data_IF_576521286469
#
_entry.id   IF_576521286469
#
_cell.length_a   1.000
_cell.length_b   1.000
_cell.length_c   1.000
_cell.angle_alpha   90.00
_cell.angle_beta   90.00
_cell.angle_gamma   90.00
#
_symmetry.space_group_name_H-M   'P 1'
#
loop_
_entity.id
_entity.type
_entity.pdbx_description
1 polymer ?
#
# COMPACT_ATOMS: atom_id res chain seq x y z
N UNK A 1 5.67 -24.04 20.32
CA UNK A 1 5.54 -24.45 18.86
C UNK A 1 4.11 -24.74 18.44
N UNK A 2 3.65 -25.15 17.38
CA UNK A 2 2.74 -25.58 16.83
C UNK A 2 3.28 -26.53 15.61
N UNK A 3 3.76 -27.78 15.59
CA UNK A 3 3.73 -28.47 14.29
C UNK A 3 2.75 -29.13 13.77
N UNK A 4 2.31 -27.71 12.27
CA UNK A 4 1.15 -28.28 11.14
C UNK A 4 1.75 -29.58 10.75
N UNK A 5 0.27 -30.64 10.97
CA UNK A 5 0.38 -32.33 10.34
C UNK A 5 -0.76 -31.65 9.18
N UNK A 6 -1.83 -31.49 8.74
CA UNK A 6 -2.56 -31.29 8.42
C UNK A 6 -3.08 -29.93 8.05
N UNK A 7 -3.85 -29.36 6.77
CA UNK A 7 -4.06 -28.18 6.24
C UNK A 7 -5.32 -29.11 5.54
N UNK A 8 -6.53 -28.34 5.73
CA UNK A 8 -7.96 -28.96 5.20
C UNK A 8 -8.10 -27.99 4.33
N UNK A 9 -8.97 -28.37 2.61
CA UNK A 9 -8.82 -27.53 1.70
C UNK A 9 -10.48 -27.31 1.53
N UNK A 10 -11.39 -26.20 1.60
CA UNK A 10 -12.63 -26.17 1.83
C UNK A 10 -13.49 -24.97 1.75
N UNK A 11 -14.67 -25.06 2.35
CA UNK A 11 -15.27 -23.81 2.43
C UNK A 11 -14.76 -23.08 3.61
N UNK A 12 -13.94 -23.39 4.98
CA UNK A 12 -13.07 -24.00 5.67
C UNK A 12 -12.23 -24.07 5.77
N UNK A 13 -10.58 -23.24 5.69
CA UNK A 13 -9.55 -23.35 5.81
C UNK A 13 -9.21 -23.59 6.99
N UNK A 14 -8.84 -25.14 7.26
CA UNK A 14 -8.62 -25.63 9.10
C UNK A 14 -6.87 -25.94 8.93
N UNK A 15 -6.46 -25.51 10.05
CA UNK A 15 -4.97 -26.18 10.52
C UNK A 15 -5.14 -26.43 11.52
N UNK A 16 -4.48 -27.93 11.35
CA UNK A 16 -4.31 -29.25 12.30
C UNK A 16 -2.93 -29.27 12.67
N UNK A 17 -2.66 -29.58 13.97
CA UNK A 17 -1.05 -29.47 14.86
C UNK A 17 -1.12 -29.90 15.66
N UNK A 18 0.32 -30.68 16.13
CA UNK A 18 0.67 -31.21 17.46
C UNK A 18 1.88 -30.31 18.12
N UNK A 19 1.88 -29.81 19.28
CA UNK A 19 2.25 -28.96 20.12
C UNK A 19 3.66 -29.66 20.73
N UNK A 20 4.61 -29.36 21.70
CA UNK A 20 5.35 -29.45 21.86
C UNK A 20 5.34 -31.28 23.11
N UNK A 21 3.91 -31.22 23.43
CA UNK A 21 3.71 -31.82 24.62
C UNK A 21 2.95 -33.15 23.86
N UNK A 22 2.96 -33.11 22.61
CA UNK A 22 1.86 -34.06 21.89
C UNK A 22 0.71 -34.06 22.09
N UNK A 23 0.17 -33.32 22.33
CA UNK A 23 -1.37 -32.46 22.56
C UNK A 23 -1.71 -31.84 20.47
N UNK A 24 -2.56 -32.68 20.16
CA UNK A 24 -3.36 -32.48 19.10
C UNK A 24 -4.06 -31.14 19.53
N UNK A 25 -4.01 -30.03 17.94
CA UNK A 25 -4.92 -28.93 17.86
C UNK A 25 -5.33 -29.13 16.79
N UNK A 26 -6.16 -28.47 16.62
CA UNK A 26 -7.18 -27.59 15.24
C UNK A 26 -7.80 -26.43 15.66
N UNK A 27 -7.61 -25.25 14.33
CA UNK A 27 -8.58 -23.96 14.25
C UNK A 27 -8.70 -23.81 12.90
N UNK A 28 -9.64 -22.93 12.55
CA UNK A 28 -9.87 -22.24 10.92
C UNK A 28 -8.53 -21.13 11.48
N UNK A 29 -8.41 -20.72 10.04
CA UNK A 29 -7.48 -20.25 9.80
C UNK A 29 -7.46 -19.21 9.70
N UNK A 30 -9.04 -18.35 8.93
CA UNK A 30 -9.20 -17.46 9.06
C UNK A 30 -9.34 -16.36 10.59
N UNK A 31 -9.48 -17.68 11.71
CA UNK A 31 -9.40 -16.83 13.19
C UNK A 31 -8.31 -17.23 14.18
N UNK A 32 -7.35 -17.46 13.07
CA UNK A 32 -5.73 -17.13 14.02
C UNK A 32 -5.20 -15.62 13.70
N UNK A 33 -5.23 -15.16 14.74
CA UNK A 33 -4.58 -14.10 14.44
C UNK A 33 -3.07 -14.27 14.14
N UNK A 34 -2.71 -12.88 14.02
CA UNK A 34 -0.72 -13.22 13.76
C UNK A 34 -0.26 -13.42 15.04
N UNK A 35 -0.69 -13.03 16.36
CA UNK A 35 0.32 -13.46 17.35
C UNK A 35 -0.13 -15.29 17.77
N UNK A 36 -0.97 -15.87 17.24
CA UNK A 36 -0.89 -17.29 16.95
C UNK A 36 -0.28 -17.76 15.84
N UNK A 37 -0.18 -17.49 14.95
CA UNK A 37 0.34 -17.65 13.86
C UNK A 37 1.48 -17.71 13.53
N UNK A 38 2.36 -16.52 14.39
CA UNK A 38 4.04 -16.69 14.62
C UNK A 38 4.62 -18.03 14.93
N UNK A 39 3.49 -19.17 15.84
CA UNK A 39 4.41 -20.43 16.92
C UNK A 39 3.67 -21.98 15.53
N UNK A 40 3.17 -21.12 14.42
CA UNK A 40 2.99 -22.39 13.93
C UNK A 40 4.90 -22.78 12.81
N UNK A 41 4.58 -23.82 12.58
CA UNK A 41 5.67 -24.57 11.98
C UNK A 41 4.86 -25.50 10.90
N UNK A 42 5.90 -25.55 10.18
CA UNK A 42 6.32 -26.31 8.92
C UNK A 42 7.14 -27.65 9.10
N UNK A 43 7.16 -28.49 8.37
CA UNK A 43 8.44 -29.91 8.76
C UNK A 43 9.01 -29.38 7.46
N UNK A 44 10.60 -29.13 7.72
CA UNK A 44 11.70 -28.56 6.71
C UNK A 44 12.27 -29.92 6.21
N UNK A 45 13.42 -29.72 5.59
CA UNK A 45 14.73 -30.34 5.39
C UNK A 45 15.54 -31.00 6.93
N UNK A 46 15.74 -29.75 6.95
CA UNK A 46 16.68 -29.39 8.63
C UNK A 46 15.57 -30.07 9.93
N UNK A 47 14.55 -29.94 9.78
CA UNK A 47 13.57 -30.26 10.83
C UNK A 47 12.48 -28.75 10.78
N UNK A 48 11.75 -28.54 11.97
CA UNK A 48 10.75 -27.58 12.33
C UNK A 48 11.13 -26.38 11.56
N UNK A 49 10.47 -25.66 10.67
CA UNK A 49 11.00 -24.20 10.12
C UNK A 49 9.22 -23.75 10.30
N UNK A 50 9.21 -22.32 10.87
CA UNK A 50 8.20 -21.52 10.72
C UNK A 50 7.57 -21.20 9.50
N UNK A 51 6.22 -21.40 10.00
CA UNK A 51 5.14 -21.07 8.97
C UNK A 51 4.54 -19.85 8.74
N UNK A 52 5.79 -19.21 8.20
CA UNK A 52 5.70 -17.68 8.19
C UNK A 52 6.61 -16.70 7.03
N UNK A 53 5.95 -16.26 6.68
CA UNK A 53 7.07 -15.81 5.30
C UNK A 53 7.59 -14.57 5.39
N UNK A 54 7.42 -13.84 6.48
CA UNK A 54 8.67 -12.65 6.77
C UNK A 54 9.31 -13.29 8.15
N UNK A 55 10.83 -13.66 8.14
CA UNK A 55 11.54 -14.00 8.99
C UNK A 55 12.76 -13.08 8.81
N UNK A 56 13.06 -12.93 10.55
CA UNK A 56 14.66 -12.29 10.39
C UNK A 56 15.32 -13.10 9.68
N UNK A 57 17.06 -12.71 10.39
CA UNK A 57 18.11 -12.38 9.69
C UNK A 57 18.61 -14.17 10.43
N UNK A 58 17.81 -14.75 11.46
CA UNK A 58 18.14 -16.17 12.50
C UNK A 58 17.08 -16.87 12.09
N UNK A 59 16.25 -16.52 11.05
CA UNK A 59 15.12 -17.46 10.40
C UNK A 59 13.41 -17.52 11.13
N UNK A 60 13.78 -16.88 12.04
CA UNK A 60 12.47 -16.68 13.08
C UNK A 60 11.36 -15.56 12.73
N UNK A 61 10.42 -15.87 12.91
CA UNK A 61 8.96 -14.84 12.65
C UNK A 61 9.48 -13.40 13.07
N UNK A 62 9.19 -12.56 11.94
CA UNK A 62 9.31 -11.12 12.28
C UNK A 62 7.88 -10.49 12.11
N UNK A 63 7.89 -9.66 13.65
CA UNK A 63 6.75 -9.43 14.33
C UNK A 63 6.01 -8.57 13.54
N UNK A 64 5.49 -8.09 13.00
CA UNK A 64 4.34 -6.95 12.65
C UNK A 64 5.13 -5.91 13.13
N UNK A 65 5.36 -5.57 13.79
CA UNK A 65 6.00 -4.06 14.31
C UNK A 65 7.35 -3.94 14.04
N UNK A 66 7.71 -4.66 13.71
CA UNK A 66 9.60 -4.59 13.26
C UNK A 66 9.38 -3.79 12.22
N UNK A 67 8.67 -3.49 11.08
CA UNK A 67 8.53 -3.44 10.28
C UNK A 67 8.99 -1.95 10.39
N UNK A 68 8.42 -0.88 11.89
CA UNK A 68 8.63 0.42 11.68
C UNK A 68 9.58 0.67 11.83
N UNK A 69 10.61 -0.12 12.57
CA UNK A 69 12.52 0.14 12.55
C UNK A 69 12.93 0.04 11.35
N UNK A 70 12.64 -1.19 10.34
CA UNK A 70 12.48 -1.50 8.66
C UNK A 70 12.71 0.20 7.93
N UNK A 71 11.22 0.42 8.20
CA UNK A 71 10.73 1.65 7.34
C UNK A 71 11.71 2.69 7.86
N UNK A 72 11.84 3.46 9.54
CA UNK A 72 12.61 4.21 9.60
C UNK A 72 14.58 4.48 9.31
N UNK A 73 14.87 3.05 9.72
CA UNK A 73 16.12 2.93 9.00
C UNK A 73 16.36 3.11 7.23
N UNK A 74 15.48 2.75 6.46
CA UNK A 74 15.21 3.03 5.25
C UNK A 74 15.27 4.75 5.24
N UNK A 75 14.14 5.24 5.53
CA UNK A 75 13.87 6.83 5.58
C UNK A 75 15.53 7.78 5.65
N UNK A 76 15.99 7.06 7.09
CA UNK A 76 16.82 7.69 7.00
C UNK A 76 18.15 7.59 6.38
N UNK A 77 18.01 6.31 5.71
CA UNK A 77 19.22 6.51 4.59
C UNK A 77 18.36 7.19 3.65
N UNK A 78 17.35 7.22 3.08
CA UNK A 78 17.42 8.68 2.03
C UNK A 78 17.27 9.55 3.00
N UNK A 79 17.12 10.14 4.29
CA UNK A 79 17.77 11.48 4.83
C UNK A 79 18.95 11.60 4.19
N UNK A 80 19.93 10.60 4.39
CA UNK A 80 21.09 10.80 4.47
C UNK A 80 21.65 11.28 2.88
N UNK A 81 21.70 10.22 2.20
CA UNK A 81 21.40 10.63 0.54
C UNK A 81 20.89 11.62 0.12
N UNK A 82 19.71 12.48 0.41
CA UNK A 82 19.08 13.57 -0.06
C UNK A 82 19.29 14.57 0.75
N UNK A 83 20.04 14.45 1.72
CA UNK A 83 19.89 15.92 2.53
C UNK A 83 21.31 16.44 2.65
N UNK A 84 21.69 18.31 2.94
CA UNK A 84 23.21 17.83 3.93
C UNK A 84 23.04 17.74 4.98
N UNK A 85 24.61 17.90 5.51
CA UNK A 85 24.33 17.84 7.35
C UNK A 85 23.41 19.05 7.66
N UNK A 86 23.65 20.39 7.14
CA UNK A 86 23.11 21.16 7.95
C UNK A 86 21.69 20.92 7.99
N UNK A 87 20.84 20.69 6.79
CA UNK A 87 19.33 19.94 6.69
C UNK A 87 19.13 18.94 7.25
N UNK A 88 19.77 18.54 8.13
CA UNK A 88 19.51 16.97 8.84
C UNK A 88 19.41 17.53 10.16
N UNK A 89 20.17 18.79 10.91
CA UNK A 89 20.42 18.83 11.96
C UNK A 89 18.59 19.52 12.45
N UNK A 90 18.10 19.82 11.69
CA UNK A 90 16.22 20.34 12.51
C UNK A 90 15.68 18.82 12.19
N UNK A 91 14.83 18.34 13.32
CA UNK A 91 14.01 17.64 13.45
C UNK A 91 13.02 17.62 12.00
N UNK A 92 13.03 16.81 11.49
CA UNK A 92 12.02 16.60 10.00
C UNK A 92 10.94 17.54 10.55
N UNK A 93 9.92 17.51 11.50
CA UNK A 93 8.85 18.29 11.24
C UNK A 93 8.74 19.76 11.77
N UNK A 94 10.08 19.91 11.69
CA UNK A 94 10.85 21.56 11.79
C UNK A 94 11.42 22.16 10.55
N UNK A 95 11.50 20.90 9.81
CA UNK A 95 12.33 21.56 8.62
C UNK A 95 10.95 22.16 7.34
N UNK A 96 11.85 23.26 6.65
CA UNK A 96 10.81 24.01 6.05
C UNK A 96 10.08 22.82 4.27
N UNK A 97 9.38 23.27 3.79
CA UNK A 97 8.32 22.60 3.29
C UNK A 97 9.13 21.97 1.82
N UNK A 98 9.93 22.94 1.39
CA UNK A 98 10.79 22.43 0.37
C UNK A 98 11.88 21.51 0.26
N UNK A 99 12.63 21.20 2.52
CA UNK A 99 13.52 20.62 2.18
C UNK A 99 12.45 19.18 2.43
N UNK A 100 11.64 18.91 3.23
CA UNK A 100 11.07 17.98 3.31
C UNK A 100 10.56 16.78 2.28
N UNK A 101 10.22 18.06 1.03
CA UNK A 101 9.69 17.25 -0.25
C UNK A 101 10.40 16.39 -1.11
N UNK A 102 11.75 17.11 -0.53
CA UNK A 102 12.96 16.65 -1.39
C UNK A 102 13.32 15.14 -0.68
N UNK A 103 12.81 14.72 0.57
CA UNK A 103 13.34 13.67 0.86
C UNK A 103 11.80 12.49 1.52
N UNK A 104 11.87 11.27 0.65
CA UNK A 104 10.60 10.73 0.63
C UNK A 104 10.56 10.06 2.00
N UNK A 105 9.28 9.92 2.69
CA UNK A 105 9.08 9.03 4.06
C UNK A 105 7.91 8.61 3.80
N UNK A 106 7.71 7.02 4.37
CA UNK A 106 6.94 6.50 4.33
C UNK A 106 7.17 5.65 5.63
N UNK A 107 5.95 4.69 5.93
CA UNK A 107 5.59 4.27 7.06
C UNK A 107 4.89 2.93 6.54
N UNK A 108 4.84 1.43 7.04
CA UNK A 108 4.17 0.33 7.11
C UNK A 108 2.57 0.91 6.10
N UNK A 109 2.15 2.18 7.71
CA UNK A 109 0.56 1.54 7.34
C UNK A 109 0.50 3.06 5.80
N UNK A 110 1.76 4.06 6.11
CA UNK A 110 1.29 4.97 4.82
C UNK A 110 1.58 4.24 3.68
N UNK A 111 2.33 3.08 3.03
CA UNK A 111 2.08 2.00 2.00
C UNK A 111 0.73 1.50 1.93
N UNK A 112 -0.16 1.23 2.88
CA UNK A 112 -1.39 0.75 2.77
C UNK A 112 -2.15 2.00 2.19
N UNK A 113 -2.17 3.34 2.60
CA UNK A 113 -2.56 4.64 2.16
C UNK A 113 -2.55 4.93 0.86
N UNK A 114 -0.73 4.94 0.80
CA UNK A 114 -0.37 4.72 -0.75
C UNK A 114 -1.14 4.26 -1.88
N UNK A 115 -1.42 3.06 -1.82
CA UNK A 115 -1.87 1.57 -2.69
C UNK A 115 -3.42 2.11 -2.59
N UNK A 116 -3.68 2.54 -1.49
CA UNK A 116 -5.23 2.98 -1.43
C UNK A 116 -6.05 3.38 -2.36
N UNK A 117 -4.82 4.65 -2.57
CA UNK A 117 -4.97 5.77 -3.31
C UNK A 117 -4.85 5.60 -4.58
N UNK A 118 -3.73 4.84 -4.75
CA UNK A 118 -3.62 4.27 -6.36
C UNK A 118 -4.11 3.63 -6.26
N UNK A 119 -5.01 2.66 -6.24
CA UNK A 119 -6.10 1.80 -6.90
C UNK A 119 -7.07 2.81 -7.29
N UNK A 120 -7.44 3.69 -6.11
CA UNK A 120 -8.88 4.73 -6.09
C UNK A 120 -8.68 5.34 -7.54
N UNK A 121 -7.55 6.10 -7.83
CA UNK A 121 -7.24 6.96 -9.01
C UNK A 121 -7.03 6.17 -10.36
N UNK A 122 -6.52 4.64 -10.34
CA UNK A 122 -6.55 3.62 -11.54
C UNK A 122 -7.92 2.90 -11.79
N UNK A 123 -8.68 3.02 -10.59
CA UNK A 123 -10.01 2.54 -10.90
C UNK A 123 -11.15 3.79 -11.19
N UNK A 124 -10.96 4.72 -10.73
CA UNK A 124 -11.65 6.07 -11.74
C UNK A 124 -10.81 5.92 -13.41
N UNK A 125 -10.13 6.14 -13.37
CA UNK A 125 -9.38 5.90 -14.89
C UNK A 125 -9.80 4.93 -15.54
N UNK A 126 -9.63 3.69 -15.12
CA UNK A 126 -10.21 2.72 -15.70
C UNK A 126 -11.80 2.74 -15.97
N UNK A 127 -12.62 3.48 -15.07
CA UNK A 127 -14.35 3.60 -14.98
C UNK A 127 -14.03 4.57 -16.67
N UNK A 128 -13.14 5.87 -16.34
CA UNK A 128 -13.19 6.76 -17.55
C UNK A 128 -12.90 6.54 -18.73
N UNK A 129 -11.77 6.26 -19.14
CA UNK A 129 -10.91 5.85 -19.97
C UNK A 129 -10.89 4.25 -21.08
N UNK A 130 -11.57 2.94 -20.25
CA UNK A 130 -11.91 1.89 -20.95
C UNK A 130 -13.32 1.89 -21.66
N UNK A 131 -13.79 3.00 -21.81
CA UNK A 131 -15.54 2.84 -22.32
C UNK A 131 -15.93 3.88 -22.32
N UNK A 132 -16.00 5.48 -22.35
CA UNK A 132 -16.33 6.92 -22.43
C UNK A 132 -17.76 7.06 -22.31
N UNK A 133 -17.91 5.99 -21.48
CA UNK A 133 -19.15 5.36 -20.47
C UNK A 133 -20.40 6.83 -20.74
N UNK A 134 -21.07 6.25 -21.29
CA UNK A 134 -22.73 7.08 -21.11
C UNK A 134 -22.71 6.68 -19.63
N UNK A 135 -23.91 7.85 -19.06
CA UNK A 135 -23.94 7.65 -17.44
C UNK A 135 -24.96 6.69 -17.58
N UNK A 136 -25.89 6.05 -18.52
CA UNK A 136 -26.29 4.28 -18.30
C UNK A 136 -25.02 3.43 -17.70
N UNK A 137 -23.85 3.51 -18.56
CA UNK A 137 -22.99 3.00 -18.49
C UNK A 137 -22.57 2.28 -17.48
N UNK A 138 -22.11 3.32 -17.01
CA UNK A 138 -21.02 3.98 -15.17
C UNK A 138 -22.20 2.97 -14.67
N UNK A 139 -23.65 3.30 -14.29
CA UNK A 139 -24.41 2.77 -13.70
C UNK A 139 -24.17 1.15 -14.09
N UNK A 140 -24.51 0.14 -15.12
CA UNK A 140 -23.77 -1.06 -15.40
C UNK A 140 -22.57 -1.34 -14.81
N UNK A 141 -21.27 -0.57 -14.91
CA UNK A 141 -20.10 -0.84 -14.39
C UNK A 141 -20.21 -1.17 -12.87
N UNK A 142 -20.71 -0.23 -12.42
CA UNK A 142 -21.05 -0.16 -10.76
C UNK A 142 -22.20 -1.46 -10.60
N UNK A 143 -22.69 -1.40 -10.85
CA UNK A 143 -23.87 -2.94 -10.87
C UNK A 143 -23.09 -3.90 -10.84
N UNK A 144 -21.91 -4.60 -11.99
CA UNK A 144 -21.39 -5.38 -12.77
C UNK A 144 -19.95 -6.02 -12.17
N UNK A 145 -19.41 -4.53 -11.31
CA UNK A 145 -18.08 -4.46 -10.64
C UNK A 145 -17.90 -4.05 -9.19
N UNK A 146 -19.20 -3.23 -8.97
CA UNK A 146 -18.99 -1.86 -7.68
C UNK A 146 -18.69 -1.15 -8.13
N UNK A 147 -18.56 0.11 -7.43
CA UNK A 147 -18.04 1.77 -7.27
C UNK A 147 -16.72 1.75 -6.80
N UNK A 148 -16.03 2.12 -7.52
CA UNK A 148 -14.37 2.25 -7.23
C UNK A 148 -13.86 2.32 -5.48
N UNK A 149 -14.96 2.75 -4.76
CA UNK A 149 -14.57 2.97 -3.39
C UNK A 149 -15.10 1.59 -2.75
N UNK A 150 -15.92 0.83 -3.05
CA UNK A 150 -16.57 -0.52 -3.03
C UNK A 150 -14.96 -1.75 -3.02
N UNK A 151 -14.73 -1.66 -4.72
CA UNK A 151 -13.69 -1.89 -4.92
C UNK A 151 -12.54 -2.15 -4.40
N UNK A 152 -11.77 -0.94 -3.79
CA UNK A 152 -10.37 -0.37 -2.71
C UNK A 152 -11.09 -0.91 -1.43
N UNK A 153 -12.33 -0.61 -0.82
CA UNK A 153 -12.72 -1.48 0.51
C UNK A 153 -12.29 -2.87 0.52
N UNK A 154 -12.69 -3.63 -0.84
CA UNK A 154 -12.59 -5.19 -0.40
C UNK A 154 -11.09 -5.39 -0.59
N UNK A 155 -10.04 -5.12 -1.64
CA UNK A 155 -9.16 -4.98 -1.72
C UNK A 155 -7.66 -4.89 -0.70
N UNK A 156 -8.76 -3.70 0.26
CA UNK A 156 -8.23 -3.40 1.83
C UNK A 156 -8.79 -4.27 2.72
N UNK A 157 -9.51 -5.49 2.41
CA UNK A 157 -10.33 -6.11 3.53
C UNK A 157 -11.38 -5.60 4.45
N UNK A 158 -11.40 -3.99 3.89
CA UNK A 158 -12.31 -3.28 5.28
C UNK A 158 -13.81 -4.06 4.68
N UNK A 159 -14.25 -4.08 6.35
CA UNK A 159 -15.72 -4.49 6.74
C UNK A 159 -17.13 -3.69 6.40
N UNK A 160 -16.44 -2.20 5.94
CA UNK A 160 -17.45 -1.23 5.66
C UNK A 160 -16.72 -0.35 4.97
N UNK A 161 -17.65 0.25 3.71
CA UNK A 161 -16.96 1.39 2.57
C UNK A 161 -16.86 2.74 3.21
N UNK A 162 -17.52 2.78 4.52
CA UNK A 162 -17.19 4.07 4.80
C UNK A 162 -15.66 4.41 5.93
N UNK A 163 -15.72 3.24 6.27
CA UNK A 163 -13.95 3.12 6.30
C UNK A 163 -13.03 3.72 6.13
N UNK A 164 -13.37 2.75 4.24
CA UNK A 164 -12.34 3.52 3.68
C UNK A 164 -12.14 4.96 3.40
N UNK A 165 -13.96 5.35 3.27
CA UNK A 165 -14.06 6.87 2.66
C UNK A 165 -13.46 7.61 3.42
N UNK A 166 -14.02 7.60 4.86
CA UNK A 166 -13.19 8.23 6.34
C UNK A 166 -11.86 8.38 6.19
N UNK A 167 -10.95 7.33 5.73
CA UNK A 167 -9.71 7.29 5.61
C UNK A 167 -8.71 7.76 4.76
N UNK A 168 -9.36 7.99 3.79
CA UNK A 168 -8.98 7.78 2.03
C UNK A 168 -8.96 8.74 1.32
N UNK A 169 -10.51 9.67 2.01
CA UNK A 169 -11.02 10.58 1.16
C UNK A 169 -10.16 11.98 1.78
N UNK A 170 -9.98 12.31 2.61
CA UNK A 170 -9.74 13.55 3.01
C UNK A 170 -8.20 14.57 2.43
N UNK A 171 -7.69 13.38 1.73
CA UNK A 171 -5.99 13.86 1.28
C UNK A 171 -6.74 14.32 -0.22
N UNK A 172 -7.85 13.56 -0.82
CA UNK A 172 -8.43 13.61 -2.33
C UNK A 172 -9.69 13.94 -2.19
N UNK A 173 -10.05 14.49 -1.45
CA UNK A 173 -11.31 15.42 -1.51
C UNK A 173 -11.52 16.96 -2.36
N UNK A 174 -10.03 17.46 -2.67
CA UNK A 174 -9.75 18.30 -3.05
C UNK A 174 -9.96 18.17 -4.82
N UNK A 175 -9.47 16.73 -5.33
CA UNK A 175 -9.01 16.14 -6.82
C UNK A 175 -10.68 15.58 -6.83
N UNK A 176 -11.58 15.99 -6.10
CA UNK A 176 -12.97 15.66 -6.71
C UNK A 176 -13.40 16.92 -7.32
N UNK A 177 -13.23 18.03 -7.01
CA UNK A 177 -13.33 19.24 -7.22
C UNK A 177 -12.67 19.60 -8.79
N UNK A 178 -11.64 19.69 -8.79
CA UNK A 178 -10.52 20.16 -9.88
C UNK A 178 -10.30 19.34 -11.11
N UNK A 179 -10.29 17.81 -10.94
CA UNK A 179 -10.27 16.91 -11.77
C UNK A 179 -11.36 16.72 -12.76
N UNK A 180 -13.05 16.92 -11.61
CA UNK A 180 -14.43 17.03 -12.15
C UNK A 180 -14.69 18.08 -13.30
N UNK A 181 -14.28 19.42 -13.07
CA UNK A 181 -14.48 20.82 -13.74
C UNK A 181 -13.31 20.89 -14.72
N UNK A 182 -12.09 20.21 -14.64
CA UNK A 182 -10.90 20.31 -15.74
C UNK A 182 -11.33 19.13 -16.91
N UNK A 183 -12.01 18.29 -16.53
CA UNK A 183 -12.09 17.04 -17.65
C UNK A 183 -13.23 17.32 -18.59
N UNK A 184 -14.16 18.17 -18.24
CA UNK A 184 -15.37 18.70 -19.24
C UNK A 184 -14.77 19.64 -20.40
N UNK A 185 -13.38 19.79 -20.28
CA UNK A 185 -12.60 20.65 -21.57
C UNK A 185 -12.10 19.98 -22.37
N UNK A 186 -12.06 18.93 -22.17
CA UNK A 186 -11.04 18.60 -23.44
C UNK A 186 -11.80 17.59 -24.51
N UNK A 187 -11.43 18.57 -25.93
CA UNK A 187 -12.58 18.23 -27.25
C UNK A 187 -11.91 16.56 -27.30
N UNK A 188 -12.89 15.96 -27.93
CA UNK A 188 -12.62 14.86 -28.49
C UNK A 188 -11.65 13.98 -29.39
N UNK A 189 -10.71 14.87 -29.87
CA UNK A 189 -9.64 14.67 -31.15
C UNK A 189 -8.46 14.87 -30.34
N UNK A 190 -7.98 13.91 -29.49
CA UNK A 190 -6.67 13.23 -29.12
C UNK A 190 -6.41 12.23 -29.11
N UNK A 191 -5.89 11.49 -29.37
CA UNK A 191 -5.62 9.52 -29.30
C UNK A 191 -4.22 10.09 -28.14
N UNK A 192 -4.54 10.42 -26.75
CA UNK A 192 -3.26 10.10 -25.58
C UNK A 192 -3.78 9.18 -24.94
N UNK A 193 -3.42 8.10 -24.67
CA UNK A 193 -3.25 7.36 -24.12
C UNK A 193 -2.37 7.94 -22.90
N UNK A 194 -3.10 9.07 -22.19
CA UNK A 194 -1.70 9.32 -21.11
C UNK A 194 -1.06 8.37 -19.97
N UNK A 195 -0.03 8.06 -20.34
CA UNK A 195 0.82 7.09 -19.00
C UNK A 195 0.14 7.60 -17.53
N UNK A 196 -0.10 6.60 -16.85
CA UNK A 196 -0.88 6.71 -15.90
C UNK A 196 0.17 7.43 -14.48
N UNK A 197 1.52 7.40 -15.00
CA UNK A 197 2.90 8.37 -14.18
C UNK A 197 2.46 9.39 -14.86
N UNK A 198 1.96 10.01 -16.02
CA UNK A 198 2.01 11.29 -15.95
C UNK A 198 1.27 12.04 -15.47
N UNK A 199 0.17 11.23 -14.75
CA UNK A 199 -1.40 11.16 -13.94
C UNK A 199 -1.21 11.85 -12.65
N UNK A 200 -0.22 10.67 -12.37
CA UNK A 200 0.32 10.51 -10.83
C UNK A 200 1.23 12.08 -10.64
N UNK A 201 2.49 11.95 -11.64
CA UNK A 201 3.04 13.49 -11.59
C UNK A 201 2.20 14.91 -11.48
N UNK A 202 1.29 14.50 -12.25
CA UNK A 202 0.51 16.17 -12.48
C UNK A 202 -0.59 16.28 -11.24
N UNK A 203 -0.68 14.64 -10.10
CA UNK A 203 -1.60 14.95 -9.37
C UNK A 203 -1.13 15.58 -8.28
N UNK A 204 0.86 15.08 -8.22
CA UNK A 204 1.43 15.30 -7.48
C UNK A 204 2.17 16.72 -7.23
N UNK A 205 2.17 17.67 -8.41
CA UNK A 205 1.89 19.05 -8.17
C UNK A 205 0.86 19.93 -7.76
N UNK A 206 -0.32 19.38 -8.15
CA UNK A 206 -1.40 19.72 -8.04
C UNK A 206 -1.86 19.43 -6.74
N UNK A 207 -1.12 18.70 -5.75
CA UNK A 207 -1.62 18.30 -4.55
C UNK A 207 -0.88 18.40 -3.03
N UNK A 208 -0.87 18.98 -2.35
CA UNK A 208 0.38 18.78 -1.10
C UNK A 208 0.28 17.28 -0.40
N UNK A 209 -0.69 16.74 -0.40
CA UNK A 209 -0.44 15.33 0.25
C UNK A 209 -0.10 13.95 -1.01
N UNK A 210 0.49 13.73 -1.91
CA UNK A 210 1.13 13.15 -2.87
C UNK A 210 2.43 13.63 -3.40
N UNK A 211 3.45 12.77 -3.30
CA UNK A 211 4.75 13.42 -3.55
C UNK A 211 4.92 12.38 -4.64
N UNK A 212 5.71 12.85 -6.01
CA UNK A 212 6.28 12.13 -7.14
C UNK A 212 8.01 11.97 -6.38
N UNK A 213 8.05 10.39 -6.49
CA UNK A 213 9.27 10.14 -5.94
C UNK A 213 10.37 10.17 -7.25
N UNK A 214 9.77 9.99 -8.40
CA UNK A 214 10.64 10.08 -9.23
C UNK A 214 11.38 11.49 -10.09
N UNK A 215 10.10 12.44 -10.33
CA UNK A 215 10.69 13.71 -10.08
C UNK A 215 11.64 14.55 -8.78
N UNK A 216 11.37 14.01 -7.61
CA UNK A 216 11.87 14.29 -6.73
C UNK A 216 13.70 13.35 -6.89
N UNK A 217 13.71 12.65 -7.15
CA UNK A 217 14.86 11.61 -7.03
C UNK A 217 16.06 12.59 -8.75
N UNK A 218 15.04 12.49 -10.34
CA UNK A 218 15.75 13.26 -10.99
C UNK A 218 16.16 15.14 -11.15
N UNK A 219 15.95 15.41 -9.75
CA UNK A 219 16.11 16.60 -9.49
C UNK A 219 17.49 16.52 -8.92
N UNK A 220 18.28 15.71 -8.88
CA UNK A 220 19.26 15.82 -8.04
C UNK A 220 20.27 16.14 -9.45
N UNK A 221 21.54 17.10 -8.91
CA UNK A 221 22.53 16.98 -9.49
C UNK A 221 23.04 15.83 -9.36
N UNK A 222 23.11 15.01 -11.35
CA UNK A 222 24.39 13.61 -10.97
C UNK A 222 25.57 13.83 -10.29
N UNK A 223 25.68 13.24 -9.19
CA UNK A 223 26.50 12.86 -8.22
C UNK A 223 28.25 12.29 -9.30
N UNK A 224 28.91 13.28 -9.68
CA UNK A 224 30.34 13.03 -10.05
C UNK A 224 30.85 11.93 -8.81
N UNK A 225 30.84 10.60 -9.43
CA UNK A 225 31.77 9.85 -9.03
C UNK A 225 33.09 10.23 -9.01
N UNK A 226 33.81 10.79 -8.31
CA UNK A 226 34.92 10.97 -8.21
C UNK A 226 35.98 9.50 -8.08
#
# INVERSE_FOLDING_TARGET
>A
MRLITKVTSGRTTVVHWVDRDGAEGRRDLTLLDWRERQWLFVEGPEGPEPAWLWLTEQGLPMLPDRWNTVFRQANQRCEQALLSAQEREAPRLLRVAEVRGRVPYATPHSMRHSMALYMLILLNELMDKKYGLTAADRRDFAQLYGDPWWLVKTLLGHRDVETTKEHYLAPVMHLHLESVLAFDDHRPDEEQGGDMNSLFARLARETTGIQDIEYLVGALPALEVS
#
